data_IF_946141213904
#
_entry.id   IF_946141213904
#
_cell.length_a   1.000
_cell.length_b   1.000
_cell.length_c   1.000
_cell.angle_alpha   90.00
_cell.angle_beta   90.00
_cell.angle_gamma   90.00
#
_symmetry.space_group_name_H-M   'P 1'
#
loop_
_entity.id
_entity.type
_entity.pdbx_description
1 polymer ?
#
# COMPACT_ATOMS: atom_id res chain seq x y z
N UNK A 1 2.17 6.04 29.71
CA UNK A 1 1.86 5.10 27.95
C UNK A 1 2.32 5.61 27.47
N UNK A 2 3.08 5.51 26.65
CA UNK A 2 4.26 5.69 25.44
C UNK A 2 3.45 5.87 24.32
N UNK A 3 3.77 6.96 23.64
CA UNK A 3 3.13 7.78 22.71
C UNK A 3 3.95 7.33 21.32
N UNK A 4 4.69 6.04 21.55
CA UNK A 4 5.93 6.06 20.21
C UNK A 4 5.42 4.21 19.25
N UNK A 5 4.88 3.86 19.86
CA UNK A 5 4.48 2.60 19.78
C UNK A 5 3.71 2.52 18.01
N UNK A 6 2.60 3.34 18.22
CA UNK A 6 1.64 3.58 17.13
C UNK A 6 2.35 4.16 15.81
N UNK A 7 4.06 4.52 16.33
CA UNK A 7 4.96 5.02 15.16
C UNK A 7 5.80 3.91 14.74
N UNK A 8 5.43 2.62 14.71
CA UNK A 8 6.39 1.49 14.34
C UNK A 8 5.14 0.63 13.55
N UNK A 9 3.98 0.17 13.87
CA UNK A 9 3.05 -0.07 13.28
C UNK A 9 2.03 0.07 12.67
N UNK A 10 2.28 0.96 11.88
CA UNK A 10 1.78 1.76 10.73
C UNK A 10 3.09 1.36 9.67
N UNK A 11 4.22 1.54 9.82
CA UNK A 11 5.58 1.54 8.72
C UNK A 11 5.36 -0.17 8.43
N UNK A 12 4.93 -1.40 9.58
CA UNK A 12 4.91 -2.34 9.54
C UNK A 12 4.00 -2.65 7.89
N UNK A 13 2.74 -2.06 8.65
CA UNK A 13 1.67 -2.21 7.91
C UNK A 13 1.61 -1.58 6.19
N UNK A 14 2.21 -0.68 6.35
CA UNK A 14 2.04 -0.39 4.38
C UNK A 14 3.80 -0.64 3.96
N UNK A 15 4.33 -1.32 4.87
CA UNK A 15 5.13 -2.17 3.84
C UNK A 15 5.02 -3.51 3.18
N UNK A 16 4.11 -4.40 4.14
CA UNK A 16 2.98 -5.61 3.69
C UNK A 16 2.48 -4.79 2.27
N UNK A 17 1.62 -3.94 2.47
CA UNK A 17 0.86 -3.41 1.78
C UNK A 17 1.62 -3.30 0.31
N UNK A 18 3.06 -2.67 0.32
CA UNK A 18 3.53 -2.58 -0.90
C UNK A 18 4.12 -3.54 -0.90
N UNK A 19 4.62 -4.76 -0.33
CA UNK A 19 4.83 -5.97 -0.89
C UNK A 19 3.70 -7.17 -1.43
N UNK A 20 2.86 -6.63 -0.91
CA UNK A 20 2.03 -6.95 -1.56
C UNK A 20 0.79 -6.73 -2.95
N UNK A 21 1.15 -4.74 -3.22
CA UNK A 21 1.04 -4.97 -4.44
C UNK A 21 2.25 -5.05 -5.30
N UNK A 22 2.97 -5.27 -4.85
CA UNK A 22 4.31 -5.90 -6.22
C UNK A 22 4.07 -7.08 -6.59
N UNK A 23 3.98 -7.93 -5.53
CA UNK A 23 3.58 -9.50 -5.81
C UNK A 23 2.01 -9.39 -6.87
N UNK A 24 1.55 -8.65 -6.61
CA UNK A 24 -0.07 -8.47 -7.14
C UNK A 24 -0.24 -7.34 -8.45
N UNK A 25 0.73 -6.78 -8.73
CA UNK A 25 0.47 -5.92 -9.50
C UNK A 25 0.01 -6.42 -11.40
N UNK A 26 -0.08 -7.61 -11.68
CA UNK A 26 -0.70 -8.36 -12.61
C UNK A 26 -2.11 -8.84 -12.54
N UNK A 27 -2.88 -8.61 -11.36
CA UNK A 27 -3.88 -9.04 -10.77
C UNK A 27 -5.19 -7.08 -10.45
N UNK A 28 -5.73 -7.40 -10.75
CA UNK A 28 -6.66 -6.43 -10.15
C UNK A 28 -6.88 -6.25 -8.68
N UNK A 29 -6.20 -5.64 -7.84
CA UNK A 29 -5.90 -4.95 -6.31
C UNK A 29 -6.64 -3.52 -5.97
N UNK A 30 -7.91 -4.40 -5.10
CA UNK A 30 -8.74 -3.90 -4.50
C UNK A 30 -8.13 -2.98 -2.84
N UNK A 31 -8.70 -1.85 -2.53
CA UNK A 31 -8.03 -1.09 -1.64
C UNK A 31 -8.62 -2.24 0.23
N UNK A 32 -9.52 -2.78 -0.14
CA UNK A 32 -10.47 -3.08 0.62
C UNK A 32 -9.59 -4.84 0.82
N UNK A 33 -8.90 -5.33 0.27
CA UNK A 33 -8.21 -6.05 0.31
C UNK A 33 -6.73 -5.84 1.02
N UNK A 34 -6.53 -4.70 0.57
CA UNK A 34 -5.00 -3.90 1.67
C UNK A 34 -5.18 -3.64 2.58
N UNK A 35 -6.49 -3.12 2.76
CA UNK A 35 -7.25 -2.66 4.12
C UNK A 35 -7.09 -3.96 4.80
N UNK A 36 -7.86 -5.40 4.63
CA UNK A 36 -7.45 -6.28 5.61
C UNK A 36 -6.52 -6.80 5.88
N UNK A 37 -5.25 -6.97 4.99
CA UNK A 37 -4.06 -7.14 5.28
C UNK A 37 -3.18 -6.77 6.22
N UNK A 38 -3.61 -5.11 6.04
CA UNK A 38 -3.14 -4.27 7.56
C UNK A 38 -4.39 -4.43 8.63
N UNK A 39 -5.19 -5.52 8.55
CA UNK A 39 -6.02 -5.16 9.42
C UNK A 39 -6.34 -3.78 10.39
N UNK A 40 -6.76 -2.96 8.71
CA UNK A 40 -7.24 -1.58 9.08
C UNK A 40 -8.55 -1.36 8.37
N UNK A 41 -9.73 -0.31 8.25
CA UNK A 41 -10.69 0.09 7.53
C UNK A 41 -9.68 0.76 6.17
N UNK A 42 -10.01 0.82 4.92
CA UNK A 42 -9.63 1.00 3.80
C UNK A 42 -9.62 2.28 4.06
N UNK A 43 -9.90 3.31 4.54
CA UNK A 43 -10.30 4.76 4.79
C UNK A 43 -8.70 5.00 5.79
N UNK A 44 -8.91 4.71 6.43
CA UNK A 44 -7.46 4.44 7.49
C UNK A 44 -5.87 3.86 6.46
N UNK A 45 -6.16 2.98 5.66
CA UNK A 45 -5.26 2.63 5.15
C UNK A 45 -4.66 3.73 4.52
N UNK A 46 -5.62 4.14 3.24
CA UNK A 46 -5.67 5.60 2.77
C UNK A 46 -4.58 7.13 3.66
N UNK A 47 -4.86 6.80 4.59
CA UNK A 47 -4.12 8.06 5.38
C UNK A 47 -2.47 7.56 5.49
N UNK A 48 -2.61 6.58 6.31
CA UNK A 48 -1.33 5.64 6.80
C UNK A 48 -0.36 5.56 5.18
N UNK A 49 -1.36 5.45 4.63
CA UNK A 49 -0.17 4.93 3.28
C UNK A 49 0.15 6.37 2.96
N UNK A 50 -0.43 6.94 2.64
CA UNK A 50 -0.25 8.53 2.09
C UNK A 50 0.72 9.49 2.82
N UNK A 51 0.81 8.85 4.12
CA UNK A 51 1.74 9.73 5.19
C UNK A 51 2.68 8.95 4.71
N UNK A 52 2.87 7.79 5.10
CA UNK A 52 4.33 7.58 4.35
C UNK A 52 5.38 7.28 3.28
N UNK A 53 4.34 7.23 2.49
CA UNK A 53 4.68 7.38 0.80
C UNK A 53 4.82 8.08 0.05
N UNK A 54 3.56 9.48 0.83
CA UNK A 54 3.25 10.78 -0.47
C UNK A 54 2.46 10.77 -0.46
N UNK A 55 2.04 9.41 -1.46
CA UNK A 55 1.28 9.21 -2.68
C UNK A 55 -0.36 8.55 -2.17
N UNK A 56 -1.18 8.26 -2.77
CA UNK A 56 -2.42 7.69 -2.67
C UNK A 56 -2.14 6.31 -3.55
N UNK A 57 -2.51 5.19 -2.52
CA UNK A 57 -2.31 4.06 -3.23
C UNK A 57 -3.04 3.54 -4.25
N UNK A 58 -3.87 3.80 -4.52
CA UNK A 58 -4.36 3.97 -5.93
C UNK A 58 -3.64 4.18 -7.02
N UNK A 59 -3.05 5.95 -6.66
CA UNK A 59 -1.87 6.53 -7.66
C UNK A 59 -0.63 5.40 -7.77
N UNK A 60 -0.20 5.08 -6.97
CA UNK A 60 1.30 4.02 -6.36
C UNK A 60 0.88 2.64 -7.27
N UNK A 61 0.13 1.92 -7.53
CA UNK A 61 -0.22 0.87 -8.03
C UNK A 61 -0.72 1.22 -9.72
N UNK A 62 -1.21 2.26 -9.94
CA UNK A 62 -1.14 2.62 -11.34
C UNK A 62 0.08 3.22 -11.42
N UNK A 63 1.06 3.89 -11.11
CA UNK A 63 2.42 4.46 -11.54
C UNK A 63 3.48 3.54 -11.17
N UNK A 64 3.34 2.13 -10.70
CA UNK A 64 3.89 0.71 -10.61
C UNK A 64 3.55 -0.27 -12.41
N UNK A 65 2.06 -0.06 -12.64
CA UNK A 65 1.91 -0.57 -13.42
C UNK A 65 2.15 -0.18 -14.77
N UNK A 66 2.35 1.23 -15.23
CA UNK A 66 2.82 2.20 -16.26
C UNK A 66 4.52 1.73 -16.31
N UNK A 67 5.09 2.22 -15.05
CA UNK A 67 6.91 2.02 -14.70
C UNK A 67 7.15 0.39 -15.07
N UNK A 68 6.56 -0.35 -14.69
CA UNK A 68 6.61 -2.26 -15.14
C UNK A 68 6.84 -1.85 -16.69
N UNK A 69 7.62 -1.30 -17.88
CA UNK A 69 7.59 -1.76 -18.70
C UNK A 69 6.72 -3.05 -19.46
N UNK A 70 5.86 -3.62 -19.77
CA UNK A 70 5.76 -4.99 -20.41
C UNK A 70 6.73 -5.08 -21.20
N UNK A 71 8.15 -5.63 -21.36
CA UNK A 71 8.27 -6.09 -22.33
C UNK A 71 7.62 -6.23 -23.81
N UNK A 72 7.38 -5.64 -24.32
CA UNK A 72 6.56 -5.47 -26.12
C UNK A 72 7.93 -5.33 -26.52
N UNK A 73 8.58 -6.64 -26.94
CA UNK A 73 9.46 -6.84 -28.10
C UNK A 73 8.82 -6.96 -29.33
#
# INVERSE_FOLDING_TARGET
MSKDQASTEWEAAVEKVLDYIHHHLDSPIALSDLAAIASYSPYHLTIIFNKVTGISPFYYIFAVRIQTPRRYC
#
